data_IF_592173355221
#
_entry.id   IF_592173355221
#
_cell.length_a   1.000
_cell.length_b   1.000
_cell.length_c   1.000
_cell.angle_alpha   90.00
_cell.angle_beta   90.00
_cell.angle_gamma   90.00
#
_symmetry.space_group_name_H-M   'P 1'
#
loop_
_entity.id
_entity.type
_entity.pdbx_description
1 polymer ?
#
# COMPACT_ATOMS: atom_id res chain seq x y z
N UNK A 1 14.95 -14.04 6.52
CA UNK A 1 13.51 -15.11 6.45
C UNK A 1 13.83 -15.52 4.61
N UNK A 2 13.38 -17.01 4.28
CA UNK A 2 14.01 -17.04 3.09
C UNK A 2 12.36 -16.46 2.07
N UNK A 3 12.41 -16.18 1.06
CA UNK A 3 11.37 -15.81 0.31
C UNK A 3 10.24 -17.05 0.36
N UNK A 4 10.37 -18.22 0.26
CA UNK A 4 9.95 -19.68 -0.02
C UNK A 4 9.17 -19.87 1.58
N UNK A 5 9.86 -19.70 2.66
CA UNK A 5 9.12 -19.58 3.71
C UNK A 5 8.29 -18.29 4.21
N UNK A 6 8.35 -17.29 3.58
CA UNK A 6 7.64 -15.78 3.00
C UNK A 6 6.13 -16.03 2.30
N UNK A 7 6.17 -17.31 1.30
CA UNK A 7 4.79 -17.65 0.17
C UNK A 7 4.20 -18.60 0.94
N UNK A 8 5.02 -19.11 1.85
CA UNK A 8 4.27 -20.82 3.10
C UNK A 8 3.34 -20.11 3.36
N UNK A 9 3.36 -18.92 4.38
CA UNK A 9 3.14 -17.92 5.55
C UNK A 9 1.92 -17.24 4.69
N UNK A 10 2.11 -16.68 3.89
CA UNK A 10 1.22 -15.89 3.05
C UNK A 10 0.02 -16.46 2.55
N UNK A 11 -0.03 -17.67 2.82
CA UNK A 11 -1.04 -18.56 1.78
C UNK A 11 -1.50 -18.21 0.59
N UNK A 12 -0.36 -17.76 -0.48
CA UNK A 12 -0.38 -17.50 -1.67
C UNK A 12 -0.07 -18.81 -2.21
N UNK A 13 -0.75 -19.01 -3.78
CA UNK A 13 -0.21 -19.84 -4.80
C UNK A 13 0.52 -19.66 -5.65
N UNK A 14 1.33 -20.20 -5.77
CA UNK A 14 2.23 -19.73 -7.34
C UNK A 14 1.01 -18.90 -8.60
N UNK A 15 0.14 -19.10 -8.81
CA UNK A 15 -1.25 -18.47 -9.67
C UNK A 15 -1.02 -17.38 -9.16
N UNK A 16 -2.07 -16.92 -7.59
CA UNK A 16 -1.98 -16.03 -7.27
C UNK A 16 -0.83 -14.78 -7.60
N UNK A 17 0.32 -15.11 -6.85
CA UNK A 17 1.54 -14.83 -7.56
C UNK A 17 1.59 -13.99 -8.70
N UNK A 18 1.66 -15.26 -9.50
CA UNK A 18 2.02 -14.67 -11.17
C UNK A 18 0.40 -13.66 -11.30
N UNK A 19 -0.69 -13.97 -11.28
CA UNK A 19 -1.67 -12.59 -11.38
C UNK A 19 -1.41 -11.64 -10.88
N UNK A 20 -0.62 -11.42 -9.28
CA UNK A 20 -0.43 -9.74 -8.67
C UNK A 20 0.75 -9.34 -9.27
N UNK A 21 1.70 -10.15 -9.54
CA UNK A 21 3.35 -9.95 -10.35
C UNK A 21 2.97 -9.51 -11.46
N UNK A 22 2.70 -9.88 -12.30
CA UNK A 22 2.67 -10.22 -13.75
C UNK A 22 3.50 -11.14 -14.37
N UNK A 23 4.29 -11.70 -13.35
CA UNK A 23 5.43 -11.83 -13.93
C UNK A 23 5.25 -14.23 -14.28
N UNK A 24 5.51 -13.96 -15.27
CA UNK A 24 5.75 -16.09 -15.85
C UNK A 24 6.28 -16.82 -14.50
N UNK A 25 5.91 -18.16 -14.56
CA UNK A 25 5.69 -18.76 -13.68
C UNK A 25 7.31 -19.56 -13.48
N UNK A 26 8.00 -19.26 -14.66
CA UNK A 26 9.41 -20.02 -14.46
C UNK A 26 10.43 -19.24 -13.50
N UNK A 27 10.25 -18.08 -13.57
CA UNK A 27 10.99 -16.66 -13.06
C UNK A 27 10.18 -17.12 -11.14
N UNK A 28 9.39 -16.94 -10.81
CA UNK A 28 8.68 -17.12 -9.77
C UNK A 28 9.48 -18.97 -9.60
N UNK A 29 9.45 -19.56 -9.77
CA UNK A 29 10.28 -20.59 -9.83
C UNK A 29 11.73 -20.46 -8.90
N UNK A 30 11.96 -20.00 -9.87
CA UNK A 30 13.56 -19.48 -9.87
C UNK A 30 13.48 -18.62 -9.12
N UNK A 31 12.87 -17.56 -8.33
CA UNK A 31 12.92 -17.03 -7.32
C UNK A 31 12.40 -17.94 -5.80
N UNK A 32 12.09 -18.64 -5.67
CA UNK A 32 11.54 -19.64 -4.78
C UNK A 32 13.09 -20.80 -4.88
N UNK A 33 14.24 -21.29 -5.70
CA UNK A 33 14.83 -21.79 -5.51
C UNK A 33 16.20 -21.03 -5.63
N UNK A 34 16.35 -19.81 -5.24
CA UNK A 34 17.93 -18.97 -5.69
C UNK A 34 17.40 -18.18 -4.62
N UNK A 35 16.14 -18.22 -3.53
CA UNK A 35 16.33 -16.83 -3.02
C UNK A 35 15.96 -15.66 -3.44
N UNK A 36 15.98 -15.39 -4.63
CA UNK A 36 16.50 -14.34 -5.35
C UNK A 36 15.14 -13.16 -5.84
N UNK A 37 13.96 -13.36 -5.07
CA UNK A 37 12.97 -12.28 -5.34
C UNK A 37 13.37 -11.08 -5.06
N UNK A 38 12.98 -10.18 -5.97
CA UNK A 38 13.15 -8.83 -5.35
C UNK A 38 12.66 -8.45 -4.53
N UNK A 39 13.30 -7.16 -3.95
CA UNK A 39 12.21 -6.59 -2.87
C UNK A 39 10.71 -6.27 -2.20
N UNK A 40 10.80 -5.60 -3.62
CA UNK A 40 9.37 -4.99 -3.78
C UNK A 40 8.24 -6.47 -3.79
N UNK A 41 8.91 -7.53 -4.57
CA UNK A 41 7.64 -8.47 -4.43
C UNK A 41 7.64 -9.03 -3.12
N UNK A 42 8.98 -9.18 -2.22
CA UNK A 42 9.15 -9.64 -0.97
C UNK A 42 7.87 -9.23 -0.13
N UNK A 43 8.28 -7.48 -0.49
CA UNK A 43 7.02 -6.75 0.58
C UNK A 43 5.97 -6.97 -0.09
N UNK A 44 5.55 -6.92 -0.99
CA UNK A 44 3.95 -7.60 -1.63
C UNK A 44 3.40 -8.58 -0.98
N UNK A 45 4.29 -9.44 -0.97
CA UNK A 45 4.07 -11.30 -0.42
C UNK A 45 4.01 -10.90 1.04
N UNK A 46 4.98 -10.43 1.96
CA UNK A 46 4.88 -9.98 3.43
C UNK A 46 3.32 -8.87 3.71
N UNK A 47 3.01 -8.28 3.23
CA UNK A 47 2.09 -7.21 3.10
C UNK A 47 0.63 -8.81 3.51
N UNK A 48 0.38 -9.25 2.31
CA UNK A 48 -0.47 -10.08 2.02
C UNK A 48 -0.50 -10.95 2.90
N UNK A 49 0.46 -11.41 3.20
CA UNK A 49 0.84 -12.75 4.16
C UNK A 49 0.23 -12.79 5.69
N UNK A 50 1.14 -11.64 6.28
CA UNK A 50 1.48 -10.80 7.50
C UNK A 50 0.04 -9.60 7.62
N UNK A 51 -0.94 -8.87 6.69
CA UNK A 51 -1.29 -7.42 6.60
C UNK A 51 -0.76 -6.70 7.74
N UNK A 52 0.71 -6.63 7.77
CA UNK A 52 1.72 -6.13 8.19
C UNK A 52 2.21 -5.04 7.24
N UNK A 53 2.41 -3.15 7.21
CA UNK A 53 3.17 -2.68 6.42
C UNK A 53 4.86 -3.44 5.87
N UNK A 54 5.30 -3.37 5.32
CA UNK A 54 6.69 -3.29 5.18
C UNK A 54 7.38 -2.21 6.77
N UNK A 55 8.22 -2.95 7.67
CA UNK A 55 8.26 -1.99 8.41
C UNK A 55 10.05 -1.76 8.45
N UNK A 56 10.08 -0.78 7.54
CA UNK A 56 11.35 -0.91 7.01
C UNK A 56 11.46 1.04 7.66
N UNK A 57 10.97 1.74 7.38
CA UNK A 57 10.94 2.86 8.71
C UNK A 57 9.87 3.04 9.78
N UNK A 58 10.14 3.44 10.84
CA UNK A 58 9.82 3.28 12.34
C UNK A 58 8.41 3.84 12.57
N UNK A 59 8.04 4.94 11.53
CA UNK A 59 6.81 5.25 11.24
C UNK A 59 5.52 4.13 10.61
N UNK A 60 5.81 2.89 10.47
CA UNK A 60 5.18 1.90 9.93
C UNK A 60 4.75 0.91 11.34
N UNK A 61 5.43 1.41 12.57
CA UNK A 61 5.40 0.67 13.55
C UNK A 61 3.68 0.40 14.37
N UNK A 62 3.48 -0.70 14.23
CA UNK A 62 1.99 -0.71 14.86
C UNK A 62 0.53 -0.39 13.65
N UNK A 63 1.13 -0.24 12.45
CA UNK A 63 0.31 -0.29 11.61
C UNK A 63 -0.29 -1.86 10.94
N UNK A 64 -1.68 -1.82 10.26
CA UNK A 64 -1.89 -3.52 10.21
C UNK A 64 -3.03 -3.32 9.03
N UNK A 65 -3.18 -4.07 8.21
CA UNK A 65 -4.33 -4.04 7.50
C UNK A 65 -5.23 -5.19 8.06
N UNK A 66 -6.60 -4.71 7.93
CA UNK A 66 -8.00 -5.30 8.65
C UNK A 66 -8.87 -5.92 7.26
N UNK A 67 -8.60 -6.46 6.47
CA UNK A 67 -9.78 -6.74 5.33
C UNK A 67 -9.01 -5.40 4.27
N UNK A 68 -9.98 -4.54 4.42
CA UNK A 68 -9.55 -3.43 3.13
C UNK A 68 -9.06 -1.85 3.99
N UNK A 69 -9.46 -2.20 5.49
CA UNK A 69 -8.93 -0.72 6.23
C UNK A 69 -7.38 -1.09 6.76
N UNK A 70 -6.83 -0.12 6.67
CA UNK A 70 -5.38 0.27 7.04
C UNK A 70 -5.71 0.39 8.62
N UNK A 71 -5.64 0.24 9.95
CA UNK A 71 -5.11 0.68 11.07
C UNK A 71 -4.08 1.27 11.49
N UNK A 72 -4.33 1.87 12.31
CA UNK A 72 -2.89 2.67 12.91
C UNK A 72 -2.91 1.89 13.97
N UNK A 73 -1.79 2.04 15.13
CA UNK A 73 -1.55 1.63 16.03
C UNK A 73 -2.63 1.90 17.53
N UNK A 74 -3.18 3.02 17.32
CA UNK A 74 -4.40 3.64 18.41
C UNK A 74 -5.32 3.14 18.14
N UNK A 75 -5.61 2.01 16.85
CA UNK A 75 -6.84 1.39 16.67
C UNK A 75 -8.13 2.35 15.86
N UNK A 76 -7.20 3.26 15.24
CA UNK A 76 -8.14 4.07 14.22
C UNK A 76 -8.43 3.29 12.36
N UNK A 77 -9.06 3.46 12.08
CA UNK A 77 -9.23 2.63 10.71
C UNK A 77 -8.85 3.76 9.65
N UNK A 78 -8.59 3.46 8.54
CA UNK A 78 -8.64 4.21 7.31
C UNK A 78 -8.85 3.59 6.34
N UNK A 79 -10.22 3.38 5.57
CA UNK A 79 -10.46 2.61 4.52
C UNK A 79 -10.13 3.39 3.21
N UNK A 80 -10.23 2.66 2.08
CA UNK A 80 -9.53 3.38 0.75
C UNK A 80 -10.36 4.48 0.66
N UNK A 81 -11.60 4.49 0.66
CA UNK A 81 -12.21 5.66 0.37
C UNK A 81 -12.16 6.72 1.07
N UNK A 82 -11.91 6.89 2.56
CA UNK A 82 -11.31 7.61 3.18
C UNK A 82 -10.20 8.60 3.22
N UNK A 83 -9.10 7.10 2.27
CA UNK A 83 -7.73 8.04 1.72
C UNK A 83 -7.83 8.75 0.56
N UNK A 84 -8.84 8.53 -0.38
CA UNK A 84 -8.83 9.05 -1.54
C UNK A 84 -9.82 10.23 -1.30
N UNK A 85 -10.62 10.72 -0.21
CA UNK A 85 -11.38 11.59 0.69
C UNK A 85 -10.65 12.20 1.09
N UNK A 86 -9.44 11.81 1.49
CA UNK A 86 -8.89 13.11 2.32
C UNK A 86 -7.86 13.94 1.56
N UNK A 87 -6.99 12.85 0.38
CA UNK A 87 -6.32 13.86 -1.06
C UNK A 87 -7.43 14.72 -1.53
N UNK A 88 -8.84 14.35 -1.65
CA UNK A 88 -9.63 15.17 -2.51
C UNK A 88 -9.82 16.44 -1.64
N UNK A 89 -10.29 15.98 -0.56
CA UNK A 89 -10.33 17.35 0.32
C UNK A 89 -9.15 17.89 0.69
N UNK A 90 -7.80 17.77 0.82
CA UNK A 90 -6.37 18.08 0.78
C UNK A 90 -6.36 19.03 -0.52
N UNK A 91 -7.27 18.69 -1.86
CA UNK A 91 -7.02 19.09 -3.51
C UNK A 91 -7.95 20.32 -3.01
N UNK A 92 -9.19 20.11 -2.50
CA UNK A 92 -10.25 21.26 -2.65
C UNK A 92 -9.95 22.08 -1.59
N UNK A 93 -9.43 21.82 -0.26
CA UNK A 93 -8.41 23.18 0.79
C UNK A 93 -7.35 23.75 -0.29
N UNK A 94 -6.59 23.00 -0.73
CA UNK A 94 -5.54 23.83 -1.55
C UNK A 94 -6.47 25.00 -2.66
N UNK A 95 -7.64 24.50 -3.32
CA UNK A 95 -8.41 24.98 -4.40
C UNK A 95 -8.88 26.41 -3.59
N UNK A 96 -9.79 26.28 -2.67
CA UNK A 96 -10.12 27.48 -1.73
C UNK A 96 -8.70 28.04 -1.20
N UNK A 97 -8.03 28.02 -0.66
CA UNK A 97 -7.04 28.91 -0.30
C UNK A 97 -6.48 29.55 -1.75
N UNK A 98 -6.08 28.98 -2.55
CA UNK A 98 -5.83 29.82 -3.82
C UNK A 98 -7.04 30.74 -4.25
N UNK A 99 -8.28 30.59 -4.21
CA UNK A 99 -9.67 31.25 -4.43
C UNK A 99 -9.46 32.31 -3.61
N UNK A 100 -9.48 32.13 -2.26
CA UNK A 100 -9.43 33.78 -0.97
C UNK A 100 -8.10 34.29 -1.37
N UNK A 101 -7.14 33.47 -1.59
CA UNK A 101 -6.14 34.38 -1.88
C UNK A 101 -6.10 34.99 -3.19
N UNK A 102 -6.84 35.03 -4.21
CA UNK A 102 -6.64 35.89 -5.45
C UNK A 102 -7.54 36.92 -4.96
N UNK A 103 -6.85 38.15 -5.11
CA UNK A 103 -7.82 39.23 -4.86
C UNK A 103 -9.31 39.54 -5.74
N UNK A 104 -9.52 40.29 -5.13
CA UNK A 104 -11.01 40.08 -5.45
C UNK A 104 -11.45 41.60 -6.27
N UNK A 105 -10.86 41.15 -7.65
CA UNK A 105 -10.94 42.08 -8.71
C UNK A 105 -12.34 41.63 -9.69
N UNK A 106 -12.88 40.59 -9.39
CA UNK A 106 -13.87 39.91 -10.11
C UNK A 106 -15.67 40.37 -9.23
N UNK A 107 -15.50 40.93 -8.58
CA UNK A 107 -17.06 41.16 -7.72
C UNK A 107 -17.71 42.40 -8.41
N UNK A 108 -17.02 43.18 -9.31
CA UNK A 108 -17.36 43.88 -10.32
C UNK A 108 -17.31 43.97 -11.55
N UNK A 109 -18.54 43.55 -12.49
CA UNK A 109 -19.39 43.79 -13.55
C UNK A 109 -20.43 42.95 -13.58
#
# INVERSE_FOLDING_TARGET
>A
MQFADLLAHSRLSLENLQELTGRHRTTLRRWLDQDSAPLEIRRLVDIIGHGRPPSYAQAWDGWRFMGDILMDPDGQGVSPDEVRSVWICRQLQAELKRLHAAPVQYLLF
#
